data_IF_933272593976
#
_entry.id   IF_933272593976
#
_cell.length_a   1.000
_cell.length_b   1.000
_cell.length_c   1.000
_cell.angle_alpha   90.00
_cell.angle_beta   90.00
_cell.angle_gamma   90.00
#
_symmetry.space_group_name_H-M   'P 1'
#
loop_
_entity.id
_entity.type
_entity.pdbx_description
1 polymer ?
#
# COMPACT_ATOMS: atom_id res chain seq x y z
N UNK A 1 10.88 -14.86 -3.24
CA UNK A 1 11.04 -15.29 -4.88
C UNK A 1 12.29 -14.73 -5.12
N UNK A 2 13.30 -15.45 -5.88
CA UNK A 2 14.51 -14.47 -6.32
C UNK A 2 14.01 -13.54 -7.78
N UNK A 3 12.68 -13.17 -8.05
CA UNK A 3 12.37 -12.79 -9.72
C UNK A 3 11.84 -11.14 -9.13
N UNK A 4 12.08 -10.84 -8.09
CA UNK A 4 11.69 -9.35 -7.56
C UNK A 4 12.57 -8.47 -6.90
N UNK A 5 13.77 -8.74 -7.13
CA UNK A 5 15.36 -7.93 -6.96
C UNK A 5 15.50 -7.55 -8.44
N UNK A 6 15.24 -6.77 -9.28
CA UNK A 6 15.58 -6.49 -10.29
C UNK A 6 16.37 -5.23 -10.74
N UNK A 7 17.29 -4.24 -9.52
CA UNK A 7 17.74 -3.76 -9.17
C UNK A 7 17.73 -2.15 -9.28
N UNK A 8 18.07 -1.54 -8.78
CA UNK A 8 17.43 0.25 -8.54
C UNK A 8 16.65 0.94 -9.91
N UNK A 9 15.99 0.98 -10.25
CA UNK A 9 15.38 1.83 -10.89
C UNK A 9 14.67 3.46 -11.39
N UNK A 10 14.49 3.58 -10.03
CA UNK A 10 14.44 5.24 -9.94
C UNK A 10 14.44 5.91 -8.63
N UNK A 11 14.27 6.97 -8.31
CA UNK A 11 14.65 7.98 -7.33
C UNK A 11 13.60 8.80 -7.05
N UNK A 12 12.27 8.76 -6.06
CA UNK A 12 11.70 9.38 -6.10
C UNK A 12 11.96 10.04 -4.79
N UNK A 13 11.79 11.86 -5.04
CA UNK A 13 11.68 12.90 -3.90
C UNK A 13 13.36 12.29 -2.97
N UNK A 14 14.28 11.64 -3.64
CA UNK A 14 15.62 11.12 -2.92
C UNK A 14 15.51 9.41 -2.12
N UNK A 15 14.33 9.20 -2.43
CA UNK A 15 14.28 7.57 -2.63
C UNK A 15 14.63 6.96 -3.22
N UNK A 16 15.31 5.80 -3.05
CA UNK A 16 15.87 4.81 -4.07
C UNK A 16 14.70 4.04 -4.04
N UNK A 17 14.18 3.28 -5.04
CA UNK A 17 13.16 2.42 -4.43
C UNK A 17 13.51 0.76 -5.78
N UNK A 18 13.42 0.20 -5.15
CA UNK A 18 13.85 -1.58 -5.96
C UNK A 18 12.38 -1.56 -6.38
N UNK A 19 12.32 -1.70 -7.51
CA UNK A 19 11.05 -2.65 -8.45
C UNK A 19 11.08 -4.40 -7.92
N UNK A 20 9.99 -4.36 -6.91
CA UNK A 20 10.01 -5.58 -5.85
C UNK A 20 9.02 -5.15 -5.28
N UNK A 21 9.19 -6.15 -3.76
CA UNK A 21 8.45 -6.20 -2.48
C UNK A 21 7.74 -4.67 -2.21
N UNK A 22 8.59 -4.04 -2.33
CA UNK A 22 8.73 -2.31 -1.67
C UNK A 22 7.16 -1.84 -2.75
N UNK A 23 7.84 -1.99 -4.03
CA UNK A 23 6.88 -0.66 -4.34
C UNK A 23 5.41 -1.51 -4.41
N UNK A 24 5.13 -2.71 -4.26
CA UNK A 24 4.04 -3.28 -4.32
C UNK A 24 3.56 -2.94 -2.32
N UNK A 25 3.93 -2.79 -1.83
CA UNK A 25 3.66 -2.89 -0.34
C UNK A 25 3.29 -1.13 -0.44
N UNK A 26 3.76 -0.35 -1.06
CA UNK A 26 3.38 1.22 -0.93
C UNK A 26 1.92 1.48 -1.88
N UNK A 27 1.80 1.01 -3.07
CA UNK A 27 0.94 0.88 -3.79
C UNK A 27 -0.26 0.40 -3.10
N UNK A 28 -0.45 -0.47 -2.58
CA UNK A 28 -1.17 -1.34 -1.32
C UNK A 28 -1.36 -0.20 -0.77
N UNK A 29 -0.37 0.28 0.01
CA UNK A 29 -0.48 1.39 1.12
C UNK A 29 -1.45 2.50 0.59
N UNK A 30 -1.03 2.99 -0.93
CA UNK A 30 -1.95 4.12 -1.14
C UNK A 30 -2.81 3.90 -1.46
N UNK A 31 -3.82 2.64 -2.40
CA UNK A 31 -5.06 2.37 -2.20
C UNK A 31 -5.67 1.71 -0.92
N UNK A 32 -4.94 1.45 -0.04
CA UNK A 32 -5.71 1.27 1.36
C UNK A 32 -6.18 2.96 2.04
N UNK A 33 -5.37 3.81 2.20
CA UNK A 33 -5.54 5.25 2.17
C UNK A 33 -7.08 5.43 1.42
N UNK A 34 -6.85 5.34 0.03
CA UNK A 34 -7.76 5.61 -0.82
C UNK A 34 -9.15 5.22 -0.66
N UNK A 35 -8.98 3.67 -0.14
CA UNK A 35 -10.13 3.25 0.15
C UNK A 35 -10.95 3.66 1.93
N UNK A 36 -10.01 4.31 2.45
CA UNK A 36 -10.52 5.05 3.71
C UNK A 36 -11.08 6.23 3.45
N UNK A 37 -10.55 7.00 2.52
CA UNK A 37 -11.49 7.96 1.49
C UNK A 37 -13.12 7.74 1.32
N UNK A 38 -12.91 6.57 0.59
CA UNK A 38 -14.10 6.22 -0.40
C UNK A 38 -14.89 5.45 1.04
N UNK A 39 -14.74 4.89 1.80
CA UNK A 39 -15.09 4.48 2.80
C UNK A 39 -16.04 5.69 3.89
N UNK A 40 -15.21 7.00 4.03
CA UNK A 40 -15.96 7.93 4.37
C UNK A 40 -16.91 8.72 3.84
N UNK A 41 -16.48 8.78 2.35
CA UNK A 41 -18.24 8.97 1.10
C UNK A 41 -18.93 7.96 1.04
N UNK A 42 -18.72 6.35 1.21
CA UNK A 42 -19.71 5.72 1.58
C UNK A 42 -20.91 5.95 3.06
N UNK A 43 -19.65 6.17 4.19
CA UNK A 43 -20.87 6.31 5.58
C UNK A 43 -22.09 7.43 5.11
N UNK A 44 -21.25 8.71 4.37
CA UNK A 44 -22.15 10.09 4.52
C UNK A 44 -23.38 9.86 3.31
N UNK A 45 -23.37 8.78 1.99
CA UNK A 45 -24.03 8.39 1.12
C UNK A 45 -25.05 7.35 1.94
N UNK A 46 -24.56 7.03 3.45
CA UNK A 46 -25.50 5.27 3.67
C UNK A 46 -25.45 4.80 2.89
N UNK A 47 -24.69 4.34 2.04
CA UNK A 47 -24.55 3.47 1.03
C UNK A 47 -23.52 1.73 1.91
N UNK A 48 -24.35 0.74 2.54
CA UNK A 48 -23.98 -0.06 3.29
C UNK A 48 -23.08 -1.00 2.55
N UNK A 49 -23.82 -1.25 0.89
CA UNK A 49 -22.42 -2.15 0.68
C UNK A 49 -20.96 -0.96 -0.33
N UNK A 50 -21.04 -0.24 0.01
CA UNK A 50 -20.06 0.75 -0.13
C UNK A 50 -19.42 0.93 0.88
N UNK A 51 -19.65 0.74 2.13
CA UNK A 51 -19.57 0.98 3.28
C UNK A 51 -18.65 -0.63 3.90
N UNK A 52 -19.05 -1.65 3.28
CA UNK A 52 -18.57 -2.90 3.60
C UNK A 52 -17.16 -3.36 2.82
N UNK A 53 -18.03 -3.10 1.24
CA UNK A 53 -16.48 -3.29 0.44
C UNK A 53 -15.50 -2.20 0.56
N UNK A 54 -15.46 -1.09 1.17
CA UNK A 54 -14.52 0.37 1.61
C UNK A 54 -13.83 -0.51 2.64
N UNK A 55 -14.46 -0.49 3.89
CA UNK A 55 -13.87 -1.29 4.54
C UNK A 55 -13.07 -2.62 4.85
N UNK A 56 -13.77 -3.60 4.01
CA UNK A 56 -12.71 -5.05 3.33
C UNK A 56 -11.73 -4.48 2.87
N UNK A 57 -11.75 -3.73 1.49
CA UNK A 57 -10.59 -3.07 1.19
C UNK A 57 -9.43 -2.50 1.84
N UNK A 58 -9.90 -1.31 2.66
CA UNK A 58 -9.25 -0.90 3.72
C UNK A 58 -8.33 -1.60 4.66
N UNK A 59 -8.65 -2.97 5.09
CA UNK A 59 -8.60 -3.90 5.95
C UNK A 59 -7.49 -5.15 5.30
N UNK A 60 -8.20 -5.84 4.05
CA UNK A 60 -7.26 -6.07 3.48
C UNK A 60 -5.81 -5.68 2.76
N UNK A 61 -5.96 -4.31 2.02
CA UNK A 61 -4.86 -3.92 1.50
C UNK A 61 -3.86 -2.72 2.41
N UNK A 62 -4.22 -2.47 3.26
CA UNK A 62 -3.48 -2.11 4.68
C UNK A 62 -3.22 -3.42 5.44
N UNK A 63 -3.48 -4.19 5.43
CA UNK A 63 -2.84 -5.42 6.22
C UNK A 63 -1.63 -6.15 5.59
N UNK A 64 -2.13 -6.13 4.11
CA UNK A 64 -1.01 -7.02 3.20
C UNK A 64 0.31 -5.76 2.91
N UNK A 65 -0.30 -4.21 2.66
CA UNK A 65 0.69 -3.47 3.03
C UNK A 65 1.51 -3.67 4.36
N UNK A 66 1.28 -3.42 5.33
CA UNK A 66 2.12 -3.04 6.50
C UNK A 66 2.41 -4.78 6.85
N UNK A 67 2.29 -5.95 6.69
CA UNK A 67 2.88 -6.99 6.13
C UNK A 67 3.88 -6.99 5.78
N UNK A 68 4.31 -6.49 4.67
CA UNK A 68 5.05 -6.56 3.73
C UNK A 68 6.19 -5.56 3.99
N UNK A 69 5.73 -4.61 4.52
CA UNK A 69 6.37 -3.83 5.09
C UNK A 69 7.38 -3.97 6.21
N UNK A 70 6.77 -4.61 7.22
CA UNK A 70 7.24 -5.71 8.56
C UNK A 70 8.02 -6.77 8.06
N UNK A 71 7.74 -7.15 7.22
CA UNK A 71 8.33 -8.87 7.05
C UNK A 71 9.78 -8.28 6.15
N UNK A 72 9.57 -7.45 4.87
CA UNK A 72 10.24 -7.36 3.97
C UNK A 72 11.82 -5.74 4.72
N UNK A 73 11.04 -5.08 5.07
CA UNK A 73 11.57 -3.83 5.58
C UNK A 73 11.03 -2.79 5.02
N UNK A 74 11.57 -1.50 5.00
CA UNK A 74 11.08 -0.50 4.39
C UNK A 74 12.58 -0.39 3.21
N UNK A 75 12.77 -0.01 2.38
CA UNK A 75 13.90 0.59 1.73
C UNK A 75 14.51 1.57 2.74
N UNK A 76 15.92 1.19 3.14
CA UNK A 76 16.51 1.98 4.42
C UNK A 76 17.06 2.95 3.56
N UNK A 77 16.39 4.16 4.21
CA UNK A 77 16.91 5.87 4.16
C UNK A 77 18.65 5.86 4.41
N UNK A 78 18.94 4.96 4.33
CA UNK A 78 20.86 5.59 4.73
C UNK A 78 21.10 6.48 3.55
N UNK A 79 21.46 8.40 4.58
CA UNK A 79 21.82 8.62 3.93
C UNK A 79 23.29 8.53 3.76
#
# INVERSE_FOLDING_TARGET
MPFINTGELFELFGIKIHIGVNIFALLMLAVAVLSVMGLIGAIKEKNILGMIFGLLSALAFGFFALATIFTYGYPILHH
#
